data_IF_708033338776
#
_entry.id   IF_708033338776
#
_cell.length_a   1.000
_cell.length_b   1.000
_cell.length_c   1.000
_cell.angle_alpha   90.00
_cell.angle_beta   90.00
_cell.angle_gamma   90.00
#
_symmetry.space_group_name_H-M   'P 1'
#
loop_
_entity.id
_entity.type
_entity.pdbx_description
1 polymer ?
#
# COMPACT_ATOMS: atom_id res chain seq x y z
N UNK A 1 11.55 2.97 8.67
CA UNK A 1 10.75 1.56 8.17
C UNK A 1 12.09 1.00 6.49
N UNK A 2 11.79 2.08 5.95
CA UNK A 2 12.48 1.93 4.56
C UNK A 2 13.69 1.44 4.50
N UNK A 3 14.56 2.62 5.24
CA UNK A 3 16.11 2.61 5.11
C UNK A 3 16.48 0.95 6.13
N UNK A 4 15.54 0.70 7.01
CA UNK A 4 15.77 -1.00 7.29
C UNK A 4 15.30 -2.01 6.75
N UNK A 5 14.66 -1.85 5.35
CA UNK A 5 15.00 -2.86 4.68
C UNK A 5 13.06 -3.68 5.18
N UNK A 6 12.52 -3.01 5.65
CA UNK A 6 10.83 -3.41 5.67
C UNK A 6 10.14 -3.46 4.14
N UNK A 7 9.41 -4.52 3.88
CA UNK A 7 8.47 -4.71 2.93
C UNK A 7 7.14 -4.26 3.40
N UNK A 8 7.17 -2.83 2.36
CA UNK A 8 5.64 -2.30 2.72
C UNK A 8 5.02 -2.65 1.72
N UNK A 9 3.74 -2.93 1.81
CA UNK A 9 2.54 -2.87 0.86
C UNK A 9 1.56 -1.73 1.35
N UNK A 10 1.22 -1.19 -0.10
CA UNK A 10 0.12 -0.06 0.14
C UNK A 10 -1.10 -0.53 -0.19
N UNK A 11 -2.17 -0.19 0.57
CA UNK A 11 -3.41 -0.93 -0.27
C UNK A 11 -4.75 0.74 -0.27
N UNK A 12 -5.15 0.61 -1.24
CA UNK A 12 -6.07 2.16 -1.56
C UNK A 12 -7.50 1.83 -2.42
N UNK A 13 -8.33 2.53 -2.52
CA UNK A 13 -9.13 2.36 -3.81
C UNK A 13 -8.42 3.33 -4.56
N UNK A 14 -9.05 3.61 -6.46
CA UNK A 14 -8.40 4.67 -6.89
C UNK A 14 -8.52 5.78 -6.54
N UNK A 15 -7.54 6.74 -6.81
CA UNK A 15 -7.47 8.52 -6.51
C UNK A 15 -7.18 8.10 -5.14
N UNK A 16 -6.35 6.89 -4.42
CA UNK A 16 -6.42 7.72 -2.57
C UNK A 16 -5.14 7.65 -2.82
N UNK A 17 -4.66 7.90 -3.49
CA UNK A 17 -2.67 8.54 -3.62
C UNK A 17 -1.61 7.97 -3.25
N UNK A 18 -1.88 6.11 -3.62
CA UNK A 18 -0.95 5.00 -3.44
C UNK A 18 0.55 5.54 -4.20
N UNK A 19 0.39 5.80 -5.86
CA UNK A 19 1.40 6.32 -6.25
C UNK A 19 2.03 7.27 -5.69
N UNK A 20 1.38 8.30 -5.17
CA UNK A 20 2.47 9.17 -4.77
C UNK A 20 3.30 9.11 -3.06
N UNK A 21 1.92 8.44 -2.59
CA UNK A 21 2.53 7.79 -0.96
C UNK A 21 4.10 6.79 -1.00
N UNK A 22 4.05 5.85 -2.75
CA UNK A 22 4.81 5.11 -3.00
C UNK A 22 6.02 6.23 -3.26
N UNK A 23 5.98 7.15 -3.79
CA UNK A 23 6.62 7.67 -4.43
C UNK A 23 7.71 8.42 -3.18
N UNK A 24 6.76 8.97 -2.18
CA UNK A 24 7.21 9.84 -1.28
C UNK A 24 8.27 8.82 0.10
N UNK A 25 7.60 7.92 0.44
CA UNK A 25 8.45 6.43 0.66
C UNK A 25 9.78 6.21 -0.02
N UNK A 26 10.02 5.90 -1.31
CA UNK A 26 11.09 6.14 -2.20
C UNK A 26 12.20 7.26 -1.52
N UNK A 27 11.91 7.96 -1.53
CA UNK A 27 12.92 9.36 -0.67
C UNK A 27 13.51 8.89 -0.06
N UNK A 28 13.17 7.52 0.87
CA UNK A 28 14.14 7.21 2.30
C UNK A 28 14.61 5.92 1.67
N UNK A 29 14.78 5.63 0.62
CA UNK A 29 15.91 4.53 0.11
C UNK A 29 17.15 5.35 0.07
N UNK A 30 18.21 4.76 0.70
CA UNK A 30 19.61 5.06 0.81
C UNK A 30 19.51 4.99 -0.59
N UNK A 31 20.99 6.31 -0.97
CA UNK A 31 21.62 6.32 -2.37
C UNK A 31 22.56 5.10 -2.78
N UNK A 32 22.78 4.32 -2.02
CA UNK A 32 24.00 3.72 -2.26
C UNK A 32 23.28 2.39 -2.28
N UNK A 33 21.88 2.30 -2.65
CA UNK A 33 21.16 1.42 -3.00
C UNK A 33 21.09 1.25 -4.21
N UNK A 34 20.90 -0.49 -4.69
CA UNK A 34 20.04 -0.81 -6.12
C UNK A 34 18.94 -0.72 -6.02
N UNK A 35 18.05 0.22 -6.89
CA UNK A 35 16.87 0.06 -6.84
C UNK A 35 16.06 -0.37 -8.56
N UNK A 36 15.55 -1.50 -8.82
CA UNK A 36 14.08 -1.72 -9.32
C UNK A 36 12.82 -1.43 -9.75
N UNK A 37 12.67 -0.71 -10.75
CA UNK A 37 11.58 -0.49 -10.59
C UNK A 37 10.63 -1.15 -11.88
N UNK A 38 9.40 -1.66 -11.44
CA UNK A 38 8.83 -2.11 -12.23
C UNK A 38 6.93 -1.73 -12.75
N UNK A 39 6.64 -1.48 -13.56
CA UNK A 39 5.53 -0.56 -13.62
C UNK A 39 4.81 -1.10 -15.31
N UNK A 40 3.62 -0.77 -15.30
CA UNK A 40 2.84 -0.78 -16.84
C UNK A 40 2.70 0.24 -17.35
N UNK A 41 3.31 1.59 -17.14
CA UNK A 41 3.40 3.15 -17.33
C UNK A 41 4.07 3.78 -15.76
N UNK A 42 5.20 4.28 -16.86
CA UNK A 42 5.90 5.29 -15.51
C UNK A 42 5.18 6.46 -15.16
N UNK A 43 5.24 5.96 -13.76
CA UNK A 43 4.78 6.68 -12.85
C UNK A 43 5.34 7.16 -11.49
N UNK A 44 6.29 6.41 -11.46
CA UNK A 44 7.24 6.64 -9.92
C UNK A 44 8.32 7.51 -10.26
N UNK A 45 8.60 8.47 -9.75
CA UNK A 45 9.67 9.81 -9.82
C UNK A 45 10.81 9.67 -8.60
N UNK A 46 11.76 8.37 -8.90
CA UNK A 46 12.63 8.26 -7.96
C UNK A 46 14.21 8.75 -8.44
N UNK A 47 14.31 9.97 -7.80
CA UNK A 47 15.71 11.04 -8.51
C UNK A 47 16.72 10.85 -7.68
N UNK A 48 16.57 10.64 -6.20
CA UNK A 48 17.69 10.44 -5.26
C UNK A 48 18.28 9.15 -5.77
N UNK A 49 18.20 8.44 -6.19
CA UNK A 49 18.97 6.58 -6.01
C UNK A 49 19.67 6.75 -7.79
N UNK A 50 21.09 7.11 -7.76
CA UNK A 50 22.13 7.09 -8.43
C UNK A 50 21.79 5.44 -9.44
N UNK A 51 21.76 4.80 -8.80
CA UNK A 51 21.69 3.15 -9.39
C UNK A 51 20.51 2.81 -9.74
N UNK A 52 19.34 3.40 -10.20
CA UNK A 52 18.20 3.55 -10.60
C UNK A 52 18.01 2.60 -11.65
N UNK A 53 16.96 1.04 -12.18
CA UNK A 53 16.58 0.83 -13.19
C UNK A 53 15.11 0.56 -13.51
N UNK A 54 14.91 1.27 -14.67
CA UNK A 54 13.51 1.40 -15.08
C UNK A 54 12.91 0.54 -15.38
N UNK A 55 11.76 -0.74 -15.38
CA UNK A 55 11.48 -1.69 -16.56
C UNK A 55 10.01 -1.46 -16.71
N UNK A 56 9.35 -1.43 -17.89
CA UNK A 56 8.22 -0.96 -17.68
C UNK A 56 7.63 -2.28 -18.79
N UNK A 57 5.81 -2.82 -18.69
CA UNK A 57 5.81 -3.57 -19.86
C UNK A 57 5.94 -3.19 -21.16
N UNK A 58 5.67 -4.41 -21.61
CA UNK A 58 5.49 -4.09 -23.24
C UNK A 58 3.90 -4.58 -23.80
N UNK A 59 3.28 -4.61 -24.14
CA UNK A 59 1.45 -4.59 -25.24
C UNK A 59 2.25 -5.82 -26.30
N UNK A 60 1.60 -6.41 -26.39
CA UNK A 60 2.09 -7.38 -28.32
C UNK A 60 1.75 -6.86 -28.87
N UNK A 61 2.68 -7.04 -30.09
CA UNK A 61 2.75 -6.22 -31.35
C UNK A 61 1.15 -6.71 -31.98
N UNK A 62 1.35 -6.18 -33.49
CA UNK A 62 0.40 -6.58 -34.26
C UNK A 62 -0.18 -7.71 -34.49
N UNK A 63 0.60 -9.05 -34.61
CA UNK A 63 0.60 -10.40 -34.88
C UNK A 63 0.46 -11.19 -33.33
N UNK A 64 0.18 -10.19 -32.06
CA UNK A 64 0.09 -10.87 -30.80
C UNK A 64 1.34 -11.45 -30.36
N UNK A 65 2.28 -10.86 -30.62
CA UNK A 65 3.52 -11.73 -30.48
C UNK A 65 4.59 -9.98 -29.36
N UNK A 66 5.23 -10.83 -28.35
CA UNK A 66 6.47 -10.24 -27.79
C UNK A 66 5.87 -9.03 -26.93
N UNK A 67 5.05 -9.89 -26.25
CA UNK A 67 3.92 -8.98 -24.73
C UNK A 67 5.23 -9.20 -23.47
N UNK A 68 5.68 -8.03 -23.07
CA UNK A 68 6.55 -8.61 -21.88
C UNK A 68 5.91 -8.44 -20.72
N UNK A 69 5.08 -8.82 -19.27
CA UNK A 69 4.33 -8.39 -18.24
C UNK A 69 5.32 -8.53 -17.46
N UNK A 70 4.60 -8.30 -16.37
CA UNK A 70 5.58 -7.33 -14.88
C UNK A 70 5.82 -8.56 -14.32
N UNK A 71 5.41 -10.09 -14.36
CA UNK A 71 5.80 -11.35 -14.24
C UNK A 71 7.41 -11.92 -14.46
N UNK A 72 7.20 -11.32 -15.76
CA UNK A 72 8.64 -11.64 -16.57
C UNK A 72 9.79 -10.73 -16.34
N UNK A 73 9.38 -9.34 -15.77
CA UNK A 73 10.24 -8.10 -15.27
C UNK A 73 10.55 -8.50 -13.88
N UNK A 74 9.64 -9.08 -13.06
CA UNK A 74 10.32 -8.98 -11.93
C UNK A 74 11.28 -10.49 -12.24
N UNK A 75 10.99 -11.43 -12.63
CA UNK A 75 12.09 -12.27 -12.90
C UNK A 75 13.37 -12.39 -13.26
N UNK A 76 13.42 -11.15 -14.15
CA UNK A 76 14.25 -10.77 -14.64
C UNK A 76 15.24 -9.66 -13.65
N UNK A 77 14.14 -8.97 -12.86
CA UNK A 77 15.23 -8.56 -12.12
C UNK A 77 15.75 -8.98 -10.75
N UNK A 78 15.29 -9.96 -10.48
CA UNK A 78 16.29 -10.66 -9.59
C UNK A 78 17.69 -11.16 -10.23
N UNK A 79 17.76 -11.46 -11.21
CA UNK A 79 19.04 -11.86 -11.78
C UNK A 79 20.06 -10.50 -12.31
N UNK A 80 19.19 -9.19 -11.76
CA UNK A 80 20.02 -8.01 -12.26
C UNK A 80 20.81 -6.88 -10.84
N UNK A 81 20.77 -8.07 -9.63
CA UNK A 81 20.89 -7.63 -8.07
C UNK A 81 20.57 -6.71 -7.55
N UNK A 82 18.92 -6.43 -7.53
CA UNK A 82 18.84 -5.39 -6.76
C UNK A 82 18.76 -5.52 -5.32
N UNK A 83 18.94 -4.46 -4.78
CA UNK A 83 18.87 -4.17 -2.80
C UNK A 83 17.17 -4.00 -2.80
N UNK A 84 16.84 -3.25 -3.54
CA UNK A 84 14.99 -2.98 -3.81
C UNK A 84 14.45 -3.20 -4.68
N UNK A 85 13.46 -3.73 -4.87
CA UNK A 85 12.90 -4.15 -5.67
C UNK A 85 11.08 -3.19 -5.71
N UNK A 86 10.64 -2.10 -6.51
CA UNK A 86 9.67 -1.50 -6.21
C UNK A 86 8.59 -1.80 -7.57
N UNK A 87 7.43 -2.46 -7.03
CA UNK A 87 6.39 -2.82 -8.46
C UNK A 87 5.05 -1.76 -7.54
N UNK A 88 5.00 -0.89 -8.85
CA UNK A 88 4.19 0.19 -9.24
C UNK A 88 2.84 -0.33 -8.39
N UNK A 89 2.39 -1.44 -8.92
CA UNK A 89 1.08 -2.08 -8.68
C UNK A 89 1.18 -3.67 -9.08
N UNK A 90 0.08 -4.51 -7.94
CA UNK A 90 -0.29 -5.50 -8.35
C UNK A 90 -1.62 -6.10 -8.65
N UNK A 91 -2.23 -6.83 -9.54
CA UNK A 91 -3.39 -6.41 -10.33
C UNK A 91 -3.43 -8.02 -10.34
N UNK A 92 -2.89 -9.27 -10.77
CA UNK A 92 -2.94 -10.38 -10.98
C UNK A 92 -2.03 -11.02 -10.75
N UNK A 93 -1.42 -12.31 -11.57
CA UNK A 93 -0.96 -13.46 -11.42
C UNK A 93 0.71 -12.99 -10.71
N UNK A 94 1.24 -11.86 -11.07
CA UNK A 94 2.57 -11.43 -10.89
C UNK A 94 2.71 -11.17 -9.02
N UNK A 95 1.53 -11.28 -8.75
CA UNK A 95 1.56 -11.24 -6.93
C UNK A 95 2.58 -11.96 -6.55
N UNK A 96 2.49 -13.58 -7.01
CA UNK A 96 3.14 -14.61 -6.71
C UNK A 96 4.78 -14.62 -7.22
N UNK A 97 5.07 -13.69 -8.23
CA UNK A 97 6.43 -13.64 -8.29
C UNK A 97 7.46 -12.49 -7.02
N UNK A 98 6.18 -11.88 -6.90
CA UNK A 98 6.57 -10.66 -6.21
C UNK A 98 7.08 -10.79 -5.23
N UNK A 99 5.91 -11.80 -4.19
CA UNK A 99 5.61 -12.46 -2.86
C UNK A 99 6.99 -13.29 -2.59
N UNK A 100 7.44 -13.89 -3.78
CA UNK A 100 8.99 -14.76 -4.11
C UNK A 100 10.15 -14.24 -4.26
N UNK A 101 9.91 -12.61 -4.79
CA UNK A 101 11.11 -11.89 -4.87
C UNK A 101 11.19 -11.55 -3.37
N UNK A 102 10.24 -10.87 -3.03
CA UNK A 102 10.58 -10.75 -1.23
C UNK A 102 10.78 -11.53 -0.41
N UNK A 103 10.65 -12.79 -0.34
CA UNK A 103 10.74 -13.83 0.30
C UNK A 103 12.26 -14.60 0.12
N UNK A 104 13.17 -14.07 -0.80
CA UNK A 104 14.57 -14.42 -0.80
C UNK A 104 15.29 -12.55 -0.61
N UNK A 105 14.96 -11.87 0.05
CA UNK A 105 15.88 -11.63 0.71
C UNK A 105 16.16 -10.08 0.05
N UNK A 106 14.97 -9.35 -1.25
CA UNK A 106 15.02 -8.30 -1.61
C UNK A 106 13.85 -7.43 -0.40
N UNK A 107 14.65 -6.22 -0.65
CA UNK A 107 13.60 -5.07 0.02
C UNK A 107 12.32 -4.71 -1.23
N UNK A 108 11.26 -4.59 -0.67
CA UNK A 108 9.97 -3.96 -1.60
C UNK A 108 8.94 -3.30 -1.07
N UNK A 109 9.08 -2.37 -2.19
CA UNK A 109 7.48 -1.42 -1.90
C UNK A 109 6.44 -1.65 -2.87
N UNK A 110 5.10 -1.55 -2.94
CA UNK A 110 4.42 -2.20 -3.72
C UNK A 110 3.12 -1.51 -3.56
N UNK A 111 1.83 -1.18 -4.56
CA UNK A 111 0.96 -1.21 -4.11
C UNK A 111 -0.51 -1.65 -4.55
N UNK A 112 -1.47 -2.14 -4.09
CA UNK A 112 -2.52 -2.58 -4.90
C UNK A 112 -3.90 -1.95 -3.88
N UNK A 113 -4.95 -2.75 -5.19
CA UNK A 113 -6.34 -2.16 -4.68
C UNK A 113 -6.74 -2.63 -3.86
N UNK A 114 -7.28 -2.13 -2.00
CA UNK A 114 -8.13 -3.06 -1.81
C UNK A 114 -8.59 -1.71 -0.84
N UNK A 115 -10.13 -2.25 0.12
CA UNK A 115 -10.95 -1.18 0.96
C UNK A 115 -10.34 -1.37 2.36
N UNK A 116 -9.29 -2.24 2.85
CA UNK A 116 -8.92 -2.12 4.25
C UNK A 116 -7.76 -3.29 4.11
N UNK A 117 -6.58 -3.44 5.14
CA UNK A 117 -5.59 -4.01 5.15
C UNK A 117 -5.69 -5.67 4.97
N UNK A 118 -6.71 -6.16 6.07
CA UNK A 118 -7.58 -7.48 5.85
C UNK A 118 -7.86 -7.50 4.17
N UNK A 119 -8.52 -6.67 3.69
CA UNK A 119 -9.05 -7.13 2.17
C UNK A 119 -7.96 -7.17 1.33
N UNK A 120 -6.95 -5.73 1.34
CA UNK A 120 -5.91 -6.24 0.81
C UNK A 120 -5.41 -7.68 0.62
N UNK A 121 -5.19 -8.11 2.03
CA UNK A 121 -4.24 -9.48 2.32
C UNK A 121 -5.54 -10.78 1.42
N UNK A 122 -6.59 -10.67 1.62
CA UNK A 122 -7.69 -11.71 0.69
C UNK A 122 -7.42 -11.56 -0.88
N UNK A 123 -6.82 -10.41 -1.07
CA UNK A 123 -6.99 -10.21 -2.86
C UNK A 123 -5.79 -10.41 -3.16
N UNK A 124 -4.63 -10.65 -2.38
CA UNK A 124 -3.53 -11.39 -2.39
C UNK A 124 -3.43 -12.96 -2.40
N UNK A 125 -4.00 -13.32 -1.89
CA UNK A 125 -4.48 -14.42 -1.51
C UNK A 125 -5.24 -14.97 -3.07
N UNK A 126 -6.14 -14.35 -3.61
CA UNK A 126 -6.89 -14.38 -4.86
C UNK A 126 -5.84 -14.34 -5.78
N UNK A 127 -5.42 -13.66 -5.97
CA UNK A 127 -4.12 -13.21 -7.24
C UNK A 127 -3.14 -14.30 -7.15
N UNK A 128 -2.80 -14.63 -6.06
CA UNK A 128 -1.75 -15.96 -6.09
C UNK A 128 -2.13 -17.28 -6.14
N UNK A 129 -3.46 -17.61 -6.04
CA UNK A 129 -3.74 -18.47 -6.43
C UNK A 129 -4.27 -18.76 -8.01
N UNK A 130 -4.56 -17.33 -8.38
CA UNK A 130 -4.49 -17.31 -9.94
C UNK A 130 -3.57 -17.83 -10.64
N UNK A 131 -1.93 -17.58 -10.22
CA UNK A 131 -0.93 -18.06 -10.51
C UNK A 131 -0.32 -19.02 -10.88
N UNK A 132 -1.27 -19.86 -9.26
CA UNK A 132 -0.54 -21.37 -9.60
C UNK A 132 -1.41 -22.03 -8.56
N UNK A 133 -1.52 -23.44 -8.92
CA UNK A 133 -2.35 -24.69 -8.09
C UNK A 133 -1.52 -25.07 -6.59
N UNK A 134 -1.65 -24.07 -5.35
CA UNK A 134 -0.78 -24.39 -4.41
C UNK A 134 -1.40 -24.17 -3.21
N UNK A 135 -1.47 -24.99 -2.33
CA UNK A 135 -2.74 -24.99 -1.30
C UNK A 135 -2.66 -23.24 -0.77
N UNK A 136 -4.06 -22.86 0.06
CA UNK A 136 -4.29 -21.48 0.36
C UNK A 136 -3.21 -21.51 1.47
N UNK A 137 -3.19 -22.23 2.46
CA UNK A 137 -2.05 -22.42 4.30
C UNK A 137 -0.55 -21.80 3.13
N UNK A 138 -0.01 -22.52 2.01
CA UNK A 138 1.39 -22.16 1.59
C UNK A 138 1.23 -20.33 1.17
N UNK A 139 0.46 -20.26 0.33
CA UNK A 139 -0.12 -18.65 0.04
C UNK A 139 -0.19 -17.86 1.08
N UNK A 140 -0.71 -17.99 2.28
CA UNK A 140 -0.97 -16.94 3.63
C UNK A 140 0.39 -17.25 4.08
N UNK A 141 1.18 -17.93 4.29
CA UNK A 141 2.77 -18.40 4.96
C UNK A 141 3.97 -17.57 3.98
N UNK A 142 3.55 -17.48 2.76
CA UNK A 142 4.16 -16.67 1.56
C UNK A 142 3.80 -15.15 1.99
N UNK A 143 2.66 -15.01 2.47
CA UNK A 143 2.15 -13.35 2.18
C UNK A 143 2.32 -13.02 3.58
N UNK A 144 2.70 -13.40 4.66
CA UNK A 144 2.70 -13.20 5.86
C UNK A 144 4.56 -13.17 6.02
N UNK A 145 5.16 -14.12 5.91
CA UNK A 145 6.63 -14.00 5.36
C UNK A 145 7.00 -12.75 4.28
N UNK A 146 6.58 -13.03 3.52
CA UNK A 146 7.12 -11.53 2.34
C UNK A 146 6.67 -9.93 2.78
N UNK A 147 5.58 -9.89 3.38
CA UNK A 147 5.20 -8.49 3.66
C UNK A 147 5.05 -7.94 5.29
N UNK A 148 6.03 -6.95 5.55
CA UNK A 148 6.21 -6.68 7.02
C UNK A 148 5.05 -5.78 7.79
N UNK A 149 4.89 -4.93 6.59
CA UNK A 149 3.85 -3.78 6.63
C UNK A 149 2.95 -3.42 5.65
N UNK A 150 1.13 -3.08 6.30
CA UNK A 150 0.62 -2.51 4.78
C UNK A 150 -0.17 -1.54 6.01
N UNK A 151 0.00 0.02 4.45
CA UNK A 151 -0.55 0.99 4.66
C UNK A 151 -1.56 1.27 3.95
N UNK A 152 -3.15 1.53 4.49
CA UNK A 152 -3.75 1.38 4.06
C UNK A 152 -4.26 2.81 3.70
N UNK A 153 -4.64 3.43 2.38
CA UNK A 153 -5.01 5.10 2.12
C UNK A 153 -6.29 4.96 2.02
N UNK A 154 -6.96 5.68 1.81
CA UNK A 154 -7.94 6.31 1.88
C UNK A 154 -8.72 7.63 1.38
N UNK A 155 -9.99 7.83 0.50
CA UNK A 155 -10.10 9.12 0.27
C UNK A 155 -11.81 9.01 1.26
N UNK A 156 -11.41 10.18 1.78
CA UNK A 156 -12.41 11.12 2.82
C UNK A 156 -13.78 11.39 2.30
N UNK A 157 -14.64 12.04 2.82
CA UNK A 157 -16.58 12.26 2.33
C UNK A 157 -15.73 13.74 1.68
N UNK A 158 -14.44 14.61 2.42
CA UNK A 158 -14.40 16.06 1.83
C UNK A 158 -13.50 15.83 0.65
N UNK A 159 -12.84 14.51 0.01
CA UNK A 159 -12.24 14.42 -0.85
C UNK A 159 -11.14 14.38 -0.20
N UNK A 160 -10.76 14.89 0.54
CA UNK A 160 -9.05 14.39 1.28
C UNK A 160 -8.52 12.67 1.21
N UNK A 161 -7.49 13.10 1.02
CA UNK A 161 -6.43 11.47 0.65
C UNK A 161 -5.73 11.71 1.87
N UNK A 162 -5.90 10.80 3.20
CA UNK A 162 -5.26 9.93 4.11
C UNK A 162 -5.04 8.71 4.65
N UNK A 163 -3.74 8.95 4.83
CA UNK A 163 -3.26 6.96 5.31
C UNK A 163 -4.49 7.04 7.05
N UNK A 164 -5.07 5.72 6.64
CA UNK A 164 -5.80 5.50 7.25
C UNK A 164 -5.52 4.24 8.35
N UNK A 165 -4.69 3.50 8.08
CA UNK A 165 -4.33 3.11 9.00
C UNK A 165 -2.76 2.29 8.69
N UNK A 166 -2.00 1.66 9.37
CA UNK A 166 -0.78 1.06 9.43
C UNK A 166 -0.65 -0.29 10.52
N UNK A 167 -0.06 -1.06 9.72
CA UNK A 167 -0.91 -2.46 10.39
C UNK A 167 0.61 -3.63 10.28
N UNK A 168 1.01 -3.68 11.31
CA UNK A 168 2.35 -4.99 11.25
C UNK A 168 1.90 -5.80 10.51
N UNK A 169 2.00 -7.06 9.91
CA UNK A 169 2.29 -8.13 10.20
C UNK A 169 3.06 -9.30 10.46
N UNK A 170 2.73 -9.67 11.41
CA UNK A 170 3.14 -10.86 12.44
C UNK A 170 3.45 -12.31 12.32
N UNK A 171 2.89 -12.76 11.15
CA UNK A 171 2.79 -14.02 10.75
C UNK A 171 1.56 -14.68 10.43
N UNK A 172 1.87 -15.86 10.46
CA UNK A 172 0.83 -17.42 9.65
C UNK A 172 0.66 -17.73 10.72
N UNK A 173 -0.58 -17.91 11.62
CA UNK A 173 -1.03 -18.91 13.11
C UNK A 173 -2.43 -19.13 13.17
N UNK A 174 -2.56 -20.41 12.91
CA UNK A 174 -4.03 -20.90 13.58
C UNK A 174 -4.91 -20.39 12.41
N UNK A 175 -4.00 -20.92 10.83
CA UNK A 175 -4.97 -20.81 9.97
C UNK A 175 -4.80 -18.87 9.25
N UNK A 176 -4.38 -18.38 10.36
CA UNK A 176 -4.69 -17.03 9.58
C UNK A 176 -3.53 -16.13 9.77
N UNK A 177 -3.62 -15.07 9.01
CA UNK A 177 -2.22 -14.33 8.81
C UNK A 177 -2.82 -13.12 10.01
N UNK A 178 -1.73 -13.31 11.00
CA UNK A 178 -1.60 -12.43 12.04
C UNK A 178 -1.75 -10.78 11.83
N UNK A 179 -2.46 -10.12 12.12
CA UNK A 179 -2.37 -8.50 12.21
C UNK A 179 -2.30 -7.76 13.57
N UNK A 180 -1.18 -6.75 13.20
CA UNK A 180 -1.01 -5.94 14.74
C UNK A 180 -0.98 -4.37 14.44
N UNK A 181 -2.51 -3.79 14.46
CA UNK A 181 -2.20 -2.23 14.52
C UNK A 181 -1.44 -1.43 14.94
N UNK A 182 -0.85 -0.71 14.32
CA UNK A 182 0.03 0.37 14.67
C UNK A 182 -0.57 1.96 14.94
N UNK A 183 -1.14 2.21 13.98
CA UNK A 183 -1.68 3.52 13.80
C UNK A 183 -3.04 3.11 13.25
N UNK A 184 -4.01 4.00 13.50
CA UNK A 184 -5.19 4.27 13.21
C UNK A 184 -5.53 5.73 12.90
N UNK A 185 -6.39 6.10 11.62
CA UNK A 185 -6.94 7.46 11.76
C UNK A 185 -8.21 7.31 12.64
N UNK A 186 -8.21 8.77 13.25
CA UNK A 186 -9.21 8.59 14.15
C UNK A 186 -10.05 10.27 13.88
N UNK A 187 -11.56 10.07 13.15
CA UNK A 187 -12.04 11.69 12.94
C UNK A 187 -12.39 12.59 14.19
N UNK A 188 -11.78 13.46 14.63
CA UNK A 188 -12.19 13.98 15.49
C UNK A 188 -13.80 14.59 15.50
N UNK A 189 -14.57 14.10 16.33
CA UNK A 189 -16.63 14.24 16.05
C UNK A 189 -16.33 15.61 16.22
N UNK A 190 -17.36 16.19 15.56
CA UNK A 190 -17.92 17.85 16.15
C UNK A 190 -18.16 17.78 17.43
N UNK A 191 -17.36 18.66 18.00
CA UNK A 191 -17.61 18.85 19.65
C UNK A 191 -19.02 19.92 19.50
N UNK A 192 -19.99 19.22 19.70
CA UNK A 192 -20.78 20.34 19.61
C UNK A 192 -20.96 21.49 20.49
N UNK A 193 -20.68 22.50 20.26
CA UNK A 193 -20.75 23.67 20.49
C UNK A 193 -22.30 23.89 20.92
N UNK A 194 -22.70 23.14 22.28
CA UNK A 194 -24.02 23.71 22.70
C UNK A 194 -24.38 25.03 23.37
N UNK A 195 -25.01 26.21 22.46
CA UNK A 195 -24.79 27.45 22.86
C UNK A 195 -26.19 28.46 22.04
N UNK A 196 -27.04 28.19 22.04
CA UNK A 196 -28.14 29.00 21.70
C UNK A 196 -28.12 30.34 20.79
N UNK A 197 -29.33 30.00 19.56
CA UNK A 197 -30.42 31.21 19.78
C UNK A 197 -31.22 30.73 18.67
N UNK A 198 -32.49 30.40 19.24
CA UNK A 198 -33.40 30.36 18.08
C UNK A 198 -33.87 31.58 17.29
N UNK A 199 -33.85 31.84 16.03
CA UNK A 199 -34.42 33.24 15.67
C UNK A 199 -34.88 32.42 14.18
N UNK A 200 -36.68 32.05 14.45
CA UNK A 200 -36.98 31.39 12.61
C UNK A 200 -36.72 32.20 11.14
N UNK A 201 -36.53 31.69 10.04
CA UNK A 201 -36.77 31.77 9.62
C UNK A 201 -36.97 30.30 8.33
N UNK A 202 -38.20 30.36 7.09
CA UNK A 202 -38.19 29.67 6.17
C UNK A 202 -36.74 28.67 5.59
N UNK A 203 -36.81 27.54 5.86
CA UNK A 203 -35.78 26.48 5.83
C UNK A 203 -35.42 26.55 4.06
N UNK A 204 -34.47 26.27 3.49
CA UNK A 204 -33.99 25.98 2.30
C UNK A 204 -34.58 24.36 2.24
N UNK A 205 -34.85 24.32 0.49
CA UNK A 205 -35.21 22.86 0.41
C UNK A 205 -33.40 21.62 0.11
N UNK A 206 -34.17 20.55 1.04
CA UNK A 206 -33.47 19.97 1.25
C UNK A 206 -33.61 18.77 -0.43
N UNK A 207 -32.12 17.80 -0.43
CA UNK A 207 -32.37 17.08 -1.75
C UNK A 207 -32.81 15.36 -0.81
N UNK A 208 -33.23 14.24 -1.43
CA UNK A 208 -33.48 13.14 -1.11
C UNK A 208 -32.48 12.27 -0.17
N UNK A 209 -31.39 13.07 0.25
CA UNK A 209 -30.54 12.19 0.67
C UNK A 209 -30.37 13.26 2.68
N UNK A 210 -31.17 14.31 2.22
CA UNK A 210 -31.48 15.42 3.43
C UNK A 210 -30.22 16.06 3.67
N UNK A 211 -29.46 16.48 2.45
CA UNK A 211 -28.40 17.52 2.65
C UNK A 211 -28.83 18.51 2.10
N UNK A 212 -28.42 20.12 2.09
CA UNK A 212 -28.66 21.48 1.94
C UNK A 212 -27.46 21.52 0.03
N UNK A 213 -28.37 21.33 -0.74
CA UNK A 213 -27.97 21.99 -2.22
C UNK A 213 -27.08 23.68 -1.63
N UNK A 214 -25.38 23.34 -2.22
CA UNK A 214 -24.57 23.79 -2.22
C UNK A 214 -23.76 24.17 -1.35
N UNK A 215 -23.90 23.52 0.16
CA UNK A 215 -22.88 23.79 1.19
C UNK A 215 -21.60 22.75 0.63
N UNK A 216 -20.27 23.40 0.98
CA UNK A 216 -19.52 22.83 1.13
C UNK A 216 -18.88 21.43 1.70
N UNK A 217 -18.55 20.51 1.25
CA UNK A 217 -18.53 19.45 2.63
C UNK A 217 -17.26 19.60 3.64
N UNK A 218 -18.30 19.45 4.37
CA UNK A 218 -17.47 20.34 5.64
C UNK A 218 -15.83 19.20 5.95
N UNK A 219 -14.85 19.80 6.01
CA UNK A 219 -13.74 19.40 5.89
C UNK A 219 -13.51 18.19 6.85
N UNK A 220 -12.83 16.88 6.78
CA UNK A 220 -12.70 16.21 7.75
C UNK A 220 -11.85 16.33 8.74
N UNK A 221 -11.98 17.03 10.08
CA UNK A 221 -10.92 17.22 10.77
C UNK A 221 -10.69 15.12 11.50
N UNK A 222 -9.00 15.38 11.85
CA UNK A 222 -8.83 14.09 12.15
C UNK A 222 -7.38 13.69 12.19
N UNK A 223 -6.87 13.02 12.95
CA UNK A 223 -5.59 12.45 13.35
C UNK A 223 -5.07 10.99 13.02
N UNK A 224 -3.93 10.86 12.75
CA UNK A 224 -3.08 9.16 12.89
C UNK A 224 -2.97 9.28 14.21
N UNK A 225 -3.51 8.17 14.65
CA UNK A 225 -3.33 8.33 16.38
C UNK A 225 -2.60 6.59 16.54
N UNK A 226 -1.27 6.38 17.42
CA UNK A 226 -0.71 5.44 17.02
C UNK A 226 -1.58 4.62 18.08
N UNK A 227 -1.52 2.94 18.15
CA UNK A 227 -2.52 1.98 18.77
C UNK A 227 -2.16 1.15 19.10
N UNK A 228 -0.89 1.16 18.61
CA UNK A 228 0.34 -0.21 19.03
C UNK A 228 1.76 0.45 18.89
N UNK A 229 2.59 -1.01 18.88
CA UNK A 229 4.30 -0.68 18.87
C UNK A 229 4.84 -1.58 18.20
N UNK A 230 5.83 -1.44 17.53
CA UNK A 230 5.98 -2.45 16.26
C UNK A 230 6.88 -3.46 17.18
N UNK A 231 6.32 -4.53 16.34
CA UNK A 231 7.10 -6.13 17.74
C UNK A 231 8.08 -6.29 16.63
N UNK A 232 8.20 -6.46 15.50
CA UNK A 232 9.38 -7.05 14.48
C UNK A 232 10.23 -6.17 14.56
N UNK A 233 11.35 -5.79 15.34
CA UNK A 233 12.05 -4.84 15.20
C UNK A 233 13.63 -5.31 15.02
N UNK A 234 13.92 -6.53 14.29
CA UNK A 234 14.99 -6.97 14.06
C UNK A 234 15.71 -6.70 12.55
N UNK A 235 14.81 -5.69 11.71
CA UNK A 235 15.44 -5.25 11.00
C UNK A 235 16.39 -3.64 11.10
N UNK A 236 15.02 -3.16 12.20
CA UNK A 236 16.00 -1.61 12.44
C UNK A 236 16.69 -1.85 13.24
N UNK A 237 17.19 -3.45 14.60
CA UNK A 237 18.14 -3.51 15.42
C UNK A 237 19.73 -3.19 14.57
N UNK A 238 19.77 -5.07 13.06
CA UNK A 238 20.23 -4.78 11.94
C UNK A 238 20.68 -3.63 11.48
N UNK A 239 19.94 -2.40 11.24
CA UNK A 239 20.24 -1.03 11.03
C UNK A 239 21.01 -0.40 10.79
N UNK A 240 21.17 -0.28 12.78
CA UNK A 240 21.70 0.13 13.24
C UNK A 240 20.47 1.19 14.04
N UNK A 241 19.18 0.79 14.10
CA UNK A 241 18.22 2.06 14.79
C UNK A 241 18.43 1.48 16.54
N UNK A 242 19.00 1.71 17.50
CA UNK A 242 18.00 1.58 18.64
C UNK A 242 17.17 2.13 19.05
N UNK A 243 16.01 1.55 19.59
CA UNK A 243 14.73 1.38 20.29
C UNK A 243 14.17 1.01 21.73
#
# INVERSE_FOLDING_TARGET
LVRSGYNIFISGGTGSGKTTFLNALSSYIPETERVITIEDSAELQITQVPNLVRLETRGANAEGEGAVEISDLIRASLRMRPNYLIVGEVRGKECLDMLQALNTGHFGLSTGHGNSAGDMLSRLETMALMAADIPLAAVRGQIASAIDILVHLGRLRDRSRRVLEITEVLGYEDGAIQLHPLYRFEERGDVDEGGAAETGSKGPEQDKSGRRKGQPEEAVCGSLIQVGSLRHREKLRAAGYTI
#
